data_IF_675699550225
#
_entry.id   IF_675699550225
#
_cell.length_a   1.000
_cell.length_b   1.000
_cell.length_c   1.000
_cell.angle_alpha   90.00
_cell.angle_beta   90.00
_cell.angle_gamma   90.00
#
_symmetry.space_group_name_H-M   'P 1'
#
loop_
_entity.id
_entity.type
_entity.pdbx_description
1 polymer ?
#
# COMPACT_ATOMS: atom_id res chain seq x y z
N UNK A 1 16.58 20.56 19.83
CA UNK A 1 15.96 20.37 18.09
C UNK A 1 15.23 19.95 18.14
N UNK A 2 14.81 20.62 16.72
CA UNK A 2 13.14 20.79 16.37
C UNK A 2 12.99 18.83 15.42
N UNK A 3 12.21 18.39 16.17
CA UNK A 3 11.75 17.31 15.02
C UNK A 3 10.55 17.11 15.08
N UNK A 4 10.11 16.51 13.79
CA UNK A 4 8.68 15.98 13.77
C UNK A 4 8.15 15.12 14.19
N UNK A 5 7.18 14.98 14.53
CA UNK A 5 6.50 13.14 14.76
C UNK A 5 5.15 13.28 13.87
N UNK A 6 5.26 12.09 13.44
CA UNK A 6 3.87 11.65 12.34
C UNK A 6 3.68 10.56 13.33
N UNK A 7 2.42 10.43 13.61
CA UNK A 7 1.47 8.94 14.15
C UNK A 7 0.87 8.47 12.48
N UNK A 8 1.02 7.42 12.44
CA UNK A 8 0.58 6.34 10.79
C UNK A 8 -0.21 5.13 11.79
N UNK A 9 -1.34 4.47 11.16
CA UNK A 9 -1.48 3.41 11.05
C UNK A 9 -1.66 2.67 10.06
N UNK A 10 -1.17 1.37 10.24
CA UNK A 10 -1.10 0.49 8.91
C UNK A 10 -1.90 -0.61 9.14
N UNK A 11 -2.33 -1.25 8.26
CA UNK A 11 -3.11 -2.43 7.64
C UNK A 11 -2.09 -3.63 7.87
N UNK A 12 -2.11 -4.97 8.19
CA UNK A 12 -0.72 -6.06 8.10
C UNK A 12 -1.88 -7.65 7.54
N UNK A 13 -2.76 -6.92 6.37
CA UNK A 13 -4.27 -7.87 6.06
C UNK A 13 -3.11 -8.90 5.30
N UNK A 14 -3.57 -9.87 5.67
CA UNK A 14 -3.20 -11.79 5.28
C UNK A 14 -4.30 -11.82 4.70
N UNK A 15 -3.98 -12.58 3.38
CA UNK A 15 -4.61 -13.84 2.78
C UNK A 15 -4.63 -15.05 3.10
N UNK A 16 -6.01 -16.28 3.02
CA UNK A 16 -5.46 -17.22 3.26
C UNK A 16 -4.40 -17.99 2.66
N UNK A 17 -3.69 -17.58 1.59
CA UNK A 17 -2.71 -18.37 0.68
C UNK A 17 -1.63 -17.95 1.09
N UNK A 18 -1.30 -17.27 2.37
CA UNK A 18 -0.11 -16.20 3.14
C UNK A 18 0.07 -15.43 2.51
N UNK A 19 0.10 -14.75 1.32
CA UNK A 19 0.01 -13.72 0.59
C UNK A 19 -0.55 -12.44 1.77
N UNK A 20 0.41 -11.07 1.72
CA UNK A 20 -0.04 -10.48 2.46
C UNK A 20 -0.61 -9.06 1.22
N UNK A 21 -1.73 -8.06 1.82
CA UNK A 21 -1.86 -6.84 0.72
C UNK A 21 -1.05 -6.11 1.37
N UNK A 22 -0.67 -5.30 0.14
CA UNK A 22 0.37 -4.27 -0.40
C UNK A 22 0.33 -3.40 -1.58
N UNK A 23 0.43 -1.68 -1.00
CA UNK A 23 0.27 -0.61 -1.77
C UNK A 23 1.28 -0.78 -2.84
N UNK A 24 0.96 -0.68 -3.85
CA UNK A 24 2.01 -0.91 -5.04
C UNK A 24 2.69 0.62 -5.46
N UNK A 25 1.49 1.05 -5.60
CA UNK A 25 1.82 2.44 -6.36
C UNK A 25 0.59 3.38 -5.92
N UNK A 26 0.73 4.95 -5.68
CA UNK A 26 0.07 5.62 -6.02
C UNK A 26 -0.38 6.58 -7.29
N UNK A 27 -1.31 6.62 -7.82
CA UNK A 27 -2.05 7.45 -8.92
C UNK A 27 -1.63 8.79 -8.52
N UNK A 28 -1.26 9.51 -9.17
CA UNK A 28 -0.60 11.07 -9.36
C UNK A 28 -1.41 11.30 -10.29
N UNK A 29 -3.19 12.06 -9.73
CA UNK A 29 -3.65 12.81 -10.98
C UNK A 29 -3.56 14.11 -11.07
N UNK A 30 -2.99 14.97 -10.67
CA UNK A 30 -2.47 16.33 -10.81
C UNK A 30 -1.16 16.15 -11.76
N UNK A 31 -0.78 15.21 -12.27
CA UNK A 31 0.07 15.04 -13.44
C UNK A 31 -0.06 15.62 -14.72
N UNK A 32 -1.34 16.20 -14.97
CA UNK A 32 -2.09 16.60 -16.31
C UNK A 32 -3.02 15.22 -17.01
N UNK A 33 -2.75 15.26 -18.39
CA UNK A 33 -3.81 14.80 -18.93
C UNK A 33 -3.68 12.87 -18.75
N UNK A 34 -2.21 12.34 -19.04
CA UNK A 34 -1.53 11.62 -18.46
C UNK A 34 -1.48 10.98 -16.56
N UNK A 35 -2.09 9.47 -16.96
CA UNK A 35 -2.08 9.34 -15.44
C UNK A 35 -0.58 8.36 -15.41
N UNK A 36 -0.15 9.24 -13.99
CA UNK A 36 1.54 8.94 -13.69
C UNK A 36 1.21 8.05 -12.27
N UNK A 37 2.17 6.89 -12.42
CA UNK A 37 1.77 6.15 -11.12
C UNK A 37 3.31 6.36 -10.04
N UNK A 38 3.10 7.05 -9.08
CA UNK A 38 4.63 6.66 -7.88
C UNK A 38 4.38 5.32 -7.46
N UNK A 39 5.81 4.72 -7.39
CA UNK A 39 5.61 3.83 -6.58
C UNK A 39 6.14 3.97 -5.31
N UNK A 40 5.63 2.85 -4.37
CA UNK A 40 5.52 2.99 -2.68
C UNK A 40 6.01 2.14 -2.47
N UNK A 41 5.96 0.38 -2.91
CA UNK A 41 5.49 -0.54 -2.35
C UNK A 41 5.62 -0.51 -0.42
N UNK A 42 4.39 -0.35 0.06
CA UNK A 42 4.23 -0.03 1.76
C UNK A 42 2.82 -1.03 1.99
N UNK A 43 2.84 -1.32 3.67
CA UNK A 43 1.24 -1.47 4.06
C UNK A 43 0.76 -0.13 3.47
N UNK A 44 -0.71 -1.27 3.04
CA UNK A 44 -1.98 0.01 3.20
C UNK A 44 -1.75 0.61 5.02
N UNK A 45 -2.07 2.03 5.16
CA UNK A 45 -2.28 3.17 6.25
C UNK A 45 -2.35 4.10 6.09
N UNK A 46 -2.89 4.68 6.95
CA UNK A 46 -3.40 6.16 7.17
C UNK A 46 -2.34 6.91 8.53
N UNK A 47 -2.49 8.05 8.01
CA UNK A 47 -1.83 9.16 9.28
C UNK A 47 -3.32 9.72 10.16
N UNK A 48 -2.95 9.11 11.48
CA UNK A 48 -3.94 9.41 12.90
C UNK A 48 -4.32 11.01 12.41
N UNK A 49 -5.94 11.27 12.96
CA UNK A 49 -5.99 12.75 12.47
C UNK A 49 -5.44 13.25 13.83
N UNK A 50 -5.92 14.65 14.49
CA UNK A 50 -5.70 15.11 15.88
C UNK A 50 -6.90 14.77 16.80
N UNK A 51 -6.82 13.80 17.54
CA UNK A 51 -7.81 13.14 18.85
C UNK A 51 -7.89 11.77 18.35
N UNK A 52 -7.49 11.54 17.10
CA UNK A 52 -7.73 9.90 16.97
C UNK A 52 -7.23 9.01 17.56
N UNK A 53 -7.76 7.78 18.07
CA UNK A 53 -7.03 6.36 18.23
C UNK A 53 -7.01 5.79 17.10
N UNK A 54 -5.65 4.59 17.30
CA UNK A 54 -5.46 3.63 16.38
C UNK A 54 -6.86 3.03 15.77
N UNK A 55 -7.44 2.73 16.88
CA UNK A 55 -8.46 1.79 16.60
C UNK A 55 -9.74 2.66 15.77
N UNK A 56 -9.84 4.00 16.06
CA UNK A 56 -10.85 4.40 15.11
C UNK A 56 -9.42 4.92 13.66
N UNK A 57 -8.39 5.23 13.69
CA UNK A 57 -8.10 5.67 12.28
C UNK A 57 -8.27 4.37 11.42
N UNK A 58 -8.02 2.87 12.43
CA UNK A 58 -8.16 1.55 11.29
C UNK A 58 -9.98 1.49 10.56
N UNK A 59 -11.13 1.82 11.50
CA UNK A 59 -12.30 1.80 11.29
C UNK A 59 -12.75 2.29 10.17
N UNK A 60 -12.05 3.68 10.64
CA UNK A 60 -11.85 4.73 8.91
C UNK A 60 -11.50 4.55 8.25
N UNK A 61 -10.57 3.91 8.12
CA UNK A 61 -9.49 3.21 7.08
C UNK A 61 -10.51 2.03 5.96
N UNK A 62 -11.29 1.09 7.01
CA UNK A 62 -12.29 0.12 6.42
C UNK A 62 -13.22 0.80 6.19
N UNK A 63 -13.73 1.53 6.42
CA UNK A 63 -15.10 2.64 5.59
C UNK A 63 -15.09 3.36 4.64
N UNK A 64 -14.04 3.58 4.30
CA UNK A 64 -13.43 4.41 3.74
C UNK A 64 -12.65 3.97 2.42
N UNK A 65 -11.75 3.33 2.66
CA UNK A 65 -10.68 2.78 1.93
C UNK A 65 -11.00 1.64 1.12
N UNK A 66 -11.54 0.77 2.19
CA UNK A 66 -11.24 -0.92 2.46
C UNK A 66 -13.10 -1.02 2.21
N UNK A 67 -14.15 -0.47 2.00
CA UNK A 67 -14.97 -1.03 2.36
C UNK A 67 -15.74 -2.29 1.53
N UNK A 68 -15.28 -2.45 0.57
CA UNK A 68 -15.43 -3.80 -0.49
C UNK A 68 -14.57 -4.92 0.78
N UNK A 69 -13.90 -4.63 0.96
CA UNK A 69 -13.07 -6.03 1.87
C UNK A 69 -13.83 -6.21 3.60
N UNK A 70 -14.03 -4.91 4.10
CA UNK A 70 -14.22 -5.02 5.09
C UNK A 70 -15.50 -6.05 5.76
N UNK A 71 -16.27 -6.54 5.28
CA UNK A 71 -17.35 -7.68 5.92
C UNK A 71 -16.75 -8.78 5.86
N UNK A 72 -15.10 -9.27 4.99
CA UNK A 72 -14.51 -10.13 4.86
C UNK A 72 -13.05 -10.10 5.94
N UNK A 73 -12.98 -9.12 6.70
CA UNK A 73 -11.95 -8.85 7.63
C UNK A 73 -12.05 -9.18 9.17
N UNK A 74 -10.77 -9.96 9.83
CA UNK A 74 -11.19 -9.99 11.00
C UNK A 74 -9.74 -9.30 11.31
N UNK A 75 -10.03 -8.49 12.59
CA UNK A 75 -9.14 -7.79 12.83
C UNK A 75 -8.45 -8.41 14.25
N UNK A 76 -6.80 -8.53 14.12
CA UNK A 76 -6.13 -9.02 15.40
C UNK A 76 -6.61 -8.24 16.67
N UNK A 77 -6.10 -8.64 17.90
CA UNK A 77 -6.20 -8.36 18.91
C UNK A 77 -4.79 -7.26 19.34
N UNK A 78 -3.60 -7.75 18.89
CA UNK A 78 -2.45 -7.23 19.15
C UNK A 78 -1.88 -6.23 18.07
N UNK A 79 -2.08 -4.66 17.91
CA UNK A 79 -0.95 -4.42 17.35
C UNK A 79 0.39 -4.39 17.75
N UNK A 80 1.23 -4.32 16.35
CA UNK A 80 2.65 -3.69 17.21
C UNK A 80 3.20 -2.62 16.31
N UNK A 81 3.97 -1.97 17.19
CA UNK A 81 4.53 -0.47 16.69
C UNK A 81 5.66 -0.38 16.42
N UNK A 82 6.30 -0.07 15.12
CA UNK A 82 7.09 0.17 14.16
C UNK A 82 7.82 1.77 14.26
N UNK A 83 8.81 2.01 14.53
CA UNK A 83 9.09 3.72 14.13
C UNK A 83 10.47 3.42 13.21
N UNK A 84 9.98 4.41 12.51
CA UNK A 84 11.35 5.14 11.41
C UNK A 84 11.79 6.54 11.83
N UNK A 85 13.09 6.71 11.28
CA UNK A 85 13.42 7.75 11.09
C UNK A 85 14.11 8.33 9.90
N UNK A 86 13.61 9.42 9.19
CA UNK A 86 13.18 9.81 8.09
C UNK A 86 13.47 11.23 7.85
N UNK A 87 14.32 11.66 7.12
CA UNK A 87 14.32 13.26 6.30
C UNK A 87 13.32 13.45 5.59
N UNK A 88 12.05 14.27 6.18
CA UNK A 88 11.30 14.60 5.52
C UNK A 88 11.66 15.45 3.98
N UNK A 89 11.14 15.07 2.54
CA UNK A 89 11.50 15.93 1.72
C UNK A 89 10.66 17.37 1.25
N UNK A 90 9.50 17.08 1.67
CA UNK A 90 8.94 18.50 2.45
C UNK A 90 8.95 19.10 2.89
N UNK A 91 9.72 19.37 4.25
CA UNK A 91 9.89 19.92 4.97
C UNK A 91 11.47 20.01 5.08
N UNK A 92 12.39 19.21 4.86
CA UNK A 92 13.46 19.44 5.02
C UNK A 92 13.99 19.44 6.02
N UNK A 93 13.56 18.59 7.00
CA UNK A 93 13.14 17.97 8.79
C UNK A 93 13.16 16.74 9.29
N UNK A 94 14.15 16.34 10.13
CA UNK A 94 13.83 14.69 10.86
C UNK A 94 12.56 15.02 11.26
N UNK A 95 11.90 13.52 10.67
CA UNK A 95 11.11 13.24 10.76
C UNK A 95 10.67 11.68 11.57
N UNK A 96 10.03 11.69 12.68
CA UNK A 96 9.95 10.62 13.09
C UNK A 96 8.39 9.67 13.09
N UNK A 97 8.68 8.99 12.30
CA UNK A 97 6.99 7.96 11.59
C UNK A 97 7.25 7.04 12.94
N UNK A 98 6.03 7.42 13.62
CA UNK A 98 5.53 6.07 15.02
C UNK A 98 4.66 5.24 13.98
N UNK A 99 4.67 3.95 13.70
CA UNK A 99 3.87 3.11 12.98
C UNK A 99 3.45 2.36 13.70
N UNK A 100 1.74 2.14 13.69
CA UNK A 100 1.08 0.79 14.69
C UNK A 100 0.39 0.61 13.43
N UNK A 101 0.71 -1.29 13.67
CA UNK A 101 0.66 -1.83 12.73
C UNK A 101 -0.54 -2.99 12.98
N UNK A 102 -1.81 -2.67 12.50
CA UNK A 102 -3.00 -3.75 13.15
C UNK A 102 -2.87 -5.02 12.27
N UNK A 103 -2.69 -5.61 12.69
CA UNK A 103 -2.92 -7.70 12.11
C UNK A 103 -4.60 -7.92 11.23
N UNK A 104 -4.78 -8.31 10.40
CA UNK A 104 -6.07 -8.78 10.02
C UNK A 104 -5.95 -9.80 9.10
N UNK A 105 -6.83 -10.75 9.08
CA UNK A 105 -7.07 -11.80 8.23
C UNK A 105 -8.20 -11.73 7.61
N UNK A 106 -7.91 -12.32 6.10
CA UNK A 106 -9.08 -12.14 5.38
C UNK A 106 -9.90 -13.80 5.59
N UNK A 107 -11.15 -13.63 5.64
CA UNK A 107 -12.00 -14.96 6.17
C UNK A 107 -11.98 -15.99 5.08
N UNK A 108 -11.61 -17.35 5.24
CA UNK A 108 -11.29 -18.47 4.29
C UNK A 108 -12.89 -18.40 3.21
N UNK A 109 -13.89 -17.92 3.97
CA UNK A 109 -14.74 -18.26 3.31
C UNK A 109 -15.44 -17.11 2.12
N UNK A 110 -14.52 -15.93 2.38
CA UNK A 110 -14.71 -14.42 1.66
C UNK A 110 -14.18 -14.46 0.14
N UNK A 111 -15.68 -14.29 -0.33
CA UNK A 111 -15.57 -14.15 -1.85
C UNK A 111 -15.03 -12.78 -2.42
N UNK A 112 -13.73 -12.59 -2.64
CA UNK A 112 -13.57 -10.80 -3.17
C UNK A 112 -14.43 -10.48 -3.87
N UNK A 113 -14.84 -9.18 -3.71
CA UNK A 113 -15.49 -8.89 -4.57
C UNK A 113 -14.76 -8.49 -5.73
N UNK A 114 -15.83 -8.24 -7.23
CA UNK A 114 -15.34 -7.82 -8.42
C UNK A 114 -14.55 -6.02 -8.38
N UNK A 115 -13.75 -5.71 -7.55
CA UNK A 115 -12.84 -4.84 -7.50
C UNK A 115 -12.32 -4.34 -9.37
N UNK A 116 -12.71 -3.50 -9.80
CA UNK A 116 -11.88 -2.59 -10.40
C UNK A 116 -10.59 -3.26 -10.78
N UNK A 117 -10.51 -4.50 -11.84
CA UNK A 117 -8.92 -4.95 -12.28
C UNK A 117 -8.39 -4.01 -13.37
N UNK A 118 -7.61 -3.59 -12.80
CA UNK A 118 -6.48 -3.55 -14.35
C UNK A 118 -6.44 -4.59 -14.71
N UNK A 119 -6.43 -5.38 -15.75
CA UNK A 119 -5.88 -6.11 -16.29
C UNK A 119 -4.66 -5.64 -16.93
N UNK A 120 -3.36 -5.64 -16.83
CA UNK A 120 -2.20 -4.96 -18.15
C UNK A 120 -2.42 -6.02 -19.17
N UNK A 121 -3.11 -4.95 -19.53
CA UNK A 121 -3.32 -4.90 -21.34
C UNK A 121 -1.90 -5.01 -21.70
N UNK A 122 -1.38 -6.17 -22.47
CA UNK A 122 0.13 -6.04 -22.90
C UNK A 122 -0.24 -4.87 -24.25
N UNK A 123 -0.21 -3.77 -23.90
CA UNK A 123 0.57 -3.11 -25.11
C UNK A 123 2.08 -2.96 -25.03
N UNK A 124 2.58 -3.28 -26.11
CA UNK A 124 3.57 -2.81 -26.73
C UNK A 124 3.85 -1.76 -27.08
N UNK A 125 4.03 -1.04 -26.13
CA UNK A 125 4.47 0.65 -25.41
C UNK A 125 5.92 0.75 -26.11
N UNK A 126 6.39 1.27 -27.44
CA UNK A 126 7.45 1.73 -27.61
C UNK A 126 8.34 2.74 -26.85
N UNK A 127 9.70 2.03 -26.34
CA UNK A 127 10.44 2.51 -25.43
C UNK A 127 10.77 3.88 -24.87
N UNK A 128 10.26 4.42 -24.00
CA UNK A 128 11.04 5.80 -23.53
C UNK A 128 10.64 6.07 -22.26
N UNK A 129 11.27 5.15 -21.26
CA UNK A 129 11.97 5.73 -20.24
C UNK A 129 11.96 4.85 -18.73
N UNK A 130 13.69 5.06 -18.53
CA UNK A 130 14.22 3.47 -17.85
C UNK A 130 13.35 3.08 -16.59
N UNK A 131 12.53 1.73 -17.05
CA UNK A 131 12.24 1.13 -16.20
C UNK A 131 13.14 -0.06 -16.10
N UNK A 132 13.36 -0.27 -14.47
CA UNK A 132 14.31 -1.24 -13.95
C UNK A 132 14.52 -2.73 -14.18
N UNK A 133 15.10 -2.97 -14.83
CA UNK A 133 15.23 -4.79 -15.20
C UNK A 133 14.82 -5.66 -13.95
N UNK A 134 14.60 -5.42 -12.89
CA UNK A 134 13.89 -5.77 -11.85
C UNK A 134 12.58 -5.57 -11.78
N UNK A 135 11.87 -4.44 -12.56
CA UNK A 135 10.64 -4.23 -12.74
C UNK A 135 9.95 -5.18 -14.09
N UNK A 136 10.52 -5.25 -14.79
CA UNK A 136 10.28 -5.50 -16.03
C UNK A 136 10.57 -7.11 -15.94
N UNK A 137 11.56 -7.59 -15.32
CA UNK A 137 11.59 -9.59 -14.59
C UNK A 137 10.03 -9.47 -14.07
N UNK A 138 9.56 -8.99 -13.21
CA UNK A 138 8.78 -9.26 -12.62
C UNK A 138 7.25 -8.93 -13.26
N UNK A 139 7.14 -8.02 -14.33
CA UNK A 139 6.00 -8.06 -15.13
C UNK A 139 6.20 -9.47 -16.35
N UNK A 140 7.33 -9.81 -16.48
CA UNK A 140 7.52 -11.06 -17.12
C UNK A 140 7.49 -12.51 -16.46
N UNK A 141 7.47 -12.74 -15.07
CA UNK A 141 7.34 -13.41 -14.42
C UNK A 141 5.78 -14.56 -13.56
N UNK A 142 5.33 -13.54 -14.50
CA UNK A 142 3.85 -14.05 -14.46
C UNK A 142 2.98 -14.50 -12.75
N UNK A 143 3.50 -13.77 -11.67
CA UNK A 143 3.48 -14.53 -10.77
C UNK A 143 2.30 -13.00 -9.93
N UNK A 144 2.64 -11.66 -9.74
CA UNK A 144 1.60 -10.58 -9.47
C UNK A 144 -0.02 -11.33 -9.35
N UNK A 145 -0.13 -11.49 -8.34
CA UNK A 145 -2.05 -11.63 -8.21
C UNK A 145 -2.81 -10.41 -8.96
N UNK A 146 -3.80 -10.80 -9.22
CA UNK A 146 -4.57 -9.70 -9.75
C UNK A 146 -4.71 -8.61 -8.98
N UNK A 147 -4.01 -7.23 -9.60
CA UNK A 147 -3.65 -5.75 -9.35
C UNK A 147 -5.17 -5.24 -9.19
N UNK A 148 -5.19 -4.46 -8.20
CA UNK A 148 -6.73 -4.66 -7.72
C UNK A 148 -6.48 -2.83 -7.60
N UNK A 149 -7.50 -2.01 -8.05
CA UNK A 149 -7.26 -0.46 -7.97
C UNK A 149 -8.34 -0.64 -6.67
N UNK A 150 -8.19 0.56 -5.51
CA UNK A 150 -9.08 0.65 -4.72
C UNK A 150 -8.62 2.85 -4.62
N UNK A 151 -10.09 3.38 -4.96
CA UNK A 151 -10.27 4.68 -4.83
C UNK A 151 -11.16 5.15 -3.57
N UNK A 152 -10.44 6.20 -3.22
CA UNK A 152 -11.36 6.42 -1.73
C UNK A 152 -11.82 7.87 -2.00
N UNK A 153 -12.47 8.21 -2.96
CA UNK A 153 -13.01 9.62 -3.85
C UNK A 153 -12.07 10.56 -3.69
N UNK A 154 -10.56 10.95 -3.27
CA UNK A 154 -10.04 11.63 -3.22
C UNK A 154 -8.55 11.21 -4.27
N UNK A 155 -8.08 10.13 -3.56
CA UNK A 155 -6.78 9.24 -4.33
C UNK A 155 -7.09 7.91 -4.95
N UNK A 156 -6.35 7.40 -6.03
CA UNK A 156 -6.63 5.93 -6.42
C UNK A 156 -4.75 5.60 -6.05
N UNK A 157 -5.39 4.04 -5.33
CA UNK A 157 -4.17 3.23 -5.37
C UNK A 157 -4.18 2.16 -5.85
N UNK A 158 -3.02 1.64 -5.97
CA UNK A 158 -2.88 0.19 -6.72
C UNK A 158 -2.06 -0.75 -5.61
N UNK A 159 -3.45 -2.00 -5.45
CA UNK A 159 -3.22 -3.02 -4.55
C UNK A 159 -2.67 -4.01 -5.28
N UNK A 160 -1.88 -4.79 -4.47
CA UNK A 160 -1.90 -6.65 -4.72
C UNK A 160 -1.51 -7.20 -3.30
N UNK A 161 -1.65 -8.79 -4.07
CA UNK A 161 -1.71 -9.88 -2.77
C UNK A 161 0.17 -10.20 -3.22
N UNK A 162 1.32 -9.88 -1.83
CA UNK A 162 2.42 -10.26 -2.49
C UNK A 162 2.99 -11.27 -0.73
N UNK A 163 3.80 -12.21 -1.56
CA UNK A 163 4.63 -13.04 -0.79
C UNK A 163 5.23 -11.82 0.69
N UNK A 164 5.35 -12.47 1.49
CA UNK A 164 5.99 -11.44 2.52
C UNK A 164 7.97 -11.26 2.07
N UNK A 165 7.98 -12.36 1.25
CA UNK A 165 9.57 -12.30 0.89
C UNK A 165 9.65 -11.15 -0.43
N UNK A 166 8.80 -11.36 -1.22
CA UNK A 166 8.41 -9.92 -1.88
C UNK A 166 8.51 -8.65 -1.77
N UNK A 167 7.80 -8.87 -0.54
CA UNK A 167 7.30 -7.50 0.13
C UNK A 167 8.57 -6.76 0.53
N UNK A 168 9.27 -7.89 1.28
CA UNK A 168 10.56 -7.28 1.69
C UNK A 168 11.59 -6.40 1.40
N UNK A 169 11.61 -7.31 -0.17
CA UNK A 169 12.65 -7.05 -1.22
C UNK A 169 11.79 -5.63 -1.62
N UNK A 170 10.81 -5.51 -2.15
CA UNK A 170 9.99 -4.52 -2.83
C UNK A 170 10.10 -3.23 -1.90
N UNK A 171 9.68 -3.09 -0.54
CA UNK A 171 9.80 -2.47 0.31
C UNK A 171 11.41 -1.58 0.63
N UNK A 172 12.15 -2.47 0.32
CA UNK A 172 13.66 -1.98 0.63
C UNK A 172 13.98 -0.55 0.13
N UNK A 173 15.15 -0.28 0.57
CA UNK A 173 15.58 1.50 -0.12
C UNK A 173 15.89 0.99 -1.48
N UNK A 174 16.39 -0.10 -1.88
CA UNK A 174 16.68 -0.52 -2.98
C UNK A 174 15.34 -0.65 -4.22
N UNK A 175 13.82 -0.75 -3.97
CA UNK A 175 12.83 -1.12 -4.42
C UNK A 175 11.97 0.51 -4.61
N UNK A 176 12.58 1.52 -3.85
CA UNK A 176 12.59 2.75 -3.88
C UNK A 176 12.98 3.71 -4.61
N UNK A 177 14.26 2.96 -5.32
CA UNK A 177 14.81 3.77 -6.10
C UNK A 177 14.78 3.26 -7.48
N UNK A 178 13.91 2.12 -7.50
CA UNK A 178 13.15 1.93 -9.35
C UNK A 178 12.16 2.48 -9.53
#
# INVERSE_FOLDING_TARGET
EVQRLVSIVSLRLAHPDGRILVQLAKVNESAGPEIKLEPVCQLPGTKLKPGETAADAIQRMLHEEFLPLAPGLQLGDAMTEDVSILTSRRYRLMTRYATKVQPATLANEYEMPALACVTTTRNTVARTSSTSAAYEEMLQRQALGSVRLLSDGRSTMVYTFLTTEEFARLSSDKGRQM
#
